data_IF_257120051517
#
_entry.id   IF_257120051517
#
_cell.length_a   1.000
_cell.length_b   1.000
_cell.length_c   1.000
_cell.angle_alpha   90.00
_cell.angle_beta   90.00
_cell.angle_gamma   90.00
#
_symmetry.space_group_name_H-M   'P 1'
#
loop_
_entity.id
_entity.type
_entity.pdbx_description
1 polymer ?
#
# COMPACT_ATOMS: atom_id res chain seq x y z
N UNK A 1 3.91 -4.28 -1.30
CA UNK A 1 4.25 -5.92 -0.85
C UNK A 1 2.97 -6.89 -1.53
N UNK A 2 2.94 -8.06 -1.60
CA UNK A 2 2.11 -9.30 -2.27
C UNK A 2 2.33 -10.22 -1.06
N UNK A 3 1.08 -9.63 -0.46
CA UNK A 3 0.43 -10.51 0.71
C UNK A 3 -0.77 -11.53 0.28
N UNK A 4 -0.37 -12.83 0.79
CA UNK A 4 -1.53 -13.81 0.01
C UNK A 4 -2.89 -13.72 0.80
N UNK A 5 -3.51 -14.39 -0.10
CA UNK A 5 -5.35 -13.91 0.98
C UNK A 5 -5.31 -14.39 1.82
N UNK A 6 -4.36 -15.40 2.26
CA UNK A 6 -4.42 -16.44 3.47
C UNK A 6 -3.74 -15.90 4.30
N UNK A 7 -3.18 -15.06 4.44
CA UNK A 7 -2.54 -13.99 5.11
C UNK A 7 -3.13 -12.87 5.30
N UNK A 8 -3.93 -12.36 4.52
CA UNK A 8 -4.79 -11.77 4.77
C UNK A 8 -6.31 -11.66 5.55
N UNK A 9 -6.59 -13.21 5.41
CA UNK A 9 -7.59 -13.35 6.28
C UNK A 9 -7.61 -13.93 7.38
N UNK A 10 -6.24 -14.42 8.11
CA UNK A 10 -5.55 -14.70 9.28
C UNK A 10 -5.50 -12.74 10.07
N UNK A 11 -4.93 -11.87 9.20
CA UNK A 11 -4.90 -10.55 9.78
C UNK A 11 -6.03 -10.32 9.94
N UNK A 12 -6.98 -10.05 9.03
CA UNK A 12 -8.40 -9.05 9.27
C UNK A 12 -9.26 -10.27 10.65
N UNK A 13 -8.83 -11.32 11.02
CA UNK A 13 -9.34 -12.32 11.88
C UNK A 13 -9.02 -11.75 13.37
N UNK A 14 -7.37 -11.82 13.55
CA UNK A 14 -7.08 -11.10 14.49
C UNK A 14 -7.48 -9.73 14.80
N UNK A 15 -7.14 -9.02 13.55
CA UNK A 15 -7.71 -7.31 13.56
C UNK A 15 -9.22 -7.38 14.37
N UNK A 16 -9.92 -8.20 14.07
CA UNK A 16 -11.33 -8.52 14.60
C UNK A 16 -10.93 -8.77 15.59
N UNK A 17 -10.76 -9.78 16.15
CA UNK A 17 -10.56 -10.26 17.42
C UNK A 17 -10.08 -9.37 18.39
N UNK A 18 -8.78 -8.60 18.55
CA UNK A 18 -8.26 -7.86 18.85
C UNK A 18 -9.17 -6.72 19.41
N UNK A 19 -9.68 -6.10 18.01
CA UNK A 19 -10.90 -4.77 18.52
C UNK A 19 -12.29 -5.32 19.45
N UNK A 20 -12.46 -6.75 19.12
CA UNK A 20 -13.87 -7.13 19.87
C UNK A 20 -13.25 -6.92 21.16
N UNK A 21 -12.29 -8.19 21.77
CA UNK A 21 -11.64 -7.91 22.86
C UNK A 21 -10.99 -6.38 23.52
N UNK A 22 -10.47 -5.81 22.96
CA UNK A 22 -10.38 -4.63 23.21
C UNK A 22 -11.76 -3.89 23.83
N UNK A 23 -12.85 -3.69 23.55
CA UNK A 23 -14.10 -3.23 23.44
C UNK A 23 -14.43 -2.20 22.48
N UNK A 24 -13.53 -1.84 21.77
CA UNK A 24 -13.44 -0.56 20.85
C UNK A 24 -14.36 -0.92 19.80
N UNK A 25 -14.96 -1.41 19.36
CA UNK A 25 -15.96 -1.98 18.07
C UNK A 25 -16.99 -2.56 19.04
N UNK A 26 -18.18 -1.79 18.44
CA UNK A 26 -19.91 -2.53 18.00
C UNK A 26 -20.10 -3.41 17.21
N UNK A 27 -20.35 -4.41 16.71
CA UNK A 27 -20.34 -5.48 15.69
C UNK A 27 -22.11 -5.16 14.85
N UNK A 28 -21.98 -3.91 14.28
CA UNK A 28 -23.34 -3.51 13.77
C UNK A 28 -24.14 -5.11 12.54
N UNK A 29 -23.39 -5.73 12.40
CA UNK A 29 -23.49 -6.86 11.75
C UNK A 29 -22.61 -8.00 11.84
N UNK A 30 -23.07 -9.21 10.83
CA UNK A 30 -22.45 -10.70 11.46
C UNK A 30 -20.97 -10.82 11.01
N UNK A 31 -20.25 -11.25 12.01
CA UNK A 31 -18.63 -11.54 12.02
C UNK A 31 -18.06 -11.74 10.44
N UNK A 32 -18.86 -12.50 9.85
CA UNK A 32 -18.71 -12.82 8.49
C UNK A 32 -18.17 -11.39 7.71
N UNK A 33 -19.49 -10.77 7.62
CA UNK A 33 -19.92 -9.54 6.76
C UNK A 33 -18.35 -8.57 7.13
N UNK A 34 -18.10 -8.33 8.45
CA UNK A 34 -17.24 -7.78 9.02
C UNK A 34 -15.66 -8.08 8.14
N UNK A 35 -15.58 -9.06 8.71
CA UNK A 35 -14.31 -10.15 7.69
C UNK A 35 -14.09 -9.22 6.64
N UNK A 36 -15.44 -9.66 5.77
CA UNK A 36 -14.94 -9.41 4.30
C UNK A 36 -14.97 -7.85 4.02
N UNK A 37 -15.69 -7.35 4.68
CA UNK A 37 -14.96 -5.55 4.72
C UNK A 37 -13.46 -5.16 5.02
N UNK A 38 -13.03 -6.07 6.31
CA UNK A 38 -11.69 -5.64 6.27
C UNK A 38 -11.09 -6.85 5.36
N UNK A 39 -10.80 -7.47 5.20
CA UNK A 39 -10.48 -8.13 4.04
C UNK A 39 -10.13 -6.96 2.60
N UNK A 40 -11.45 -6.76 2.20
CA UNK A 40 -11.47 -5.62 1.29
C UNK A 40 -11.18 -4.25 1.55
N UNK A 41 -10.99 -3.94 2.66
CA UNK A 41 -10.27 -2.84 3.20
C UNK A 41 -8.63 -2.97 2.45
N UNK A 42 -7.85 -4.24 3.45
CA UNK A 42 -6.54 -4.25 3.62
C UNK A 42 -5.84 -4.63 2.04
N UNK A 43 -7.19 -5.36 0.66
CA UNK A 43 -6.65 -5.52 0.01
C UNK A 43 -6.84 -4.43 -0.79
N UNK A 44 -8.00 -3.39 -1.00
CA UNK A 44 -7.96 -2.13 -1.92
C UNK A 44 -6.28 -1.29 -1.63
N UNK A 45 -5.96 -1.55 0.15
CA UNK A 45 -5.24 -0.97 0.53
C UNK A 45 -3.46 -1.22 0.08
N UNK A 46 -3.34 -2.52 -0.02
CA UNK A 46 -2.29 -3.18 -0.69
C UNK A 46 -2.56 -2.90 -2.31
N UNK A 47 -3.43 -2.61 -3.09
CA UNK A 47 -3.73 -2.79 -4.44
C UNK A 47 -3.38 -1.02 -4.61
N UNK A 48 -3.83 -0.40 -3.31
CA UNK A 48 -3.25 1.00 -3.66
C UNK A 48 -1.88 1.21 -3.85
N UNK A 49 -0.96 0.68 -2.68
CA UNK A 49 0.37 0.72 -2.86
C UNK A 49 1.25 -0.28 -3.78
N UNK A 50 0.63 -0.93 -4.64
CA UNK A 50 0.93 -1.79 -5.75
C UNK A 50 1.08 -0.64 -7.44
N UNK A 51 -0.48 -0.22 -7.11
CA UNK A 51 -0.58 1.49 -8.16
C UNK A 51 0.43 2.10 -7.81
N UNK A 52 0.69 2.35 -6.89
CA UNK A 52 2.08 3.72 -6.57
C UNK A 52 2.91 3.18 -7.09
N UNK A 53 3.79 1.85 -6.29
CA UNK A 53 5.05 1.53 -6.96
C UNK A 53 5.13 1.39 -8.83
N UNK A 54 4.12 1.30 -9.13
CA UNK A 54 3.96 1.26 -10.63
C UNK A 54 4.23 2.56 -11.42
N UNK A 55 3.24 3.56 -10.64
CA UNK A 55 3.04 4.60 -11.30
C UNK A 55 4.54 5.43 -11.04
N UNK A 56 5.04 5.29 -9.89
CA UNK A 56 6.54 5.33 -9.39
C UNK A 56 7.81 5.02 -10.40
N UNK A 57 7.53 3.67 -11.17
CA UNK A 57 8.13 3.08 -11.84
C UNK A 57 8.05 3.53 -13.48
N UNK A 58 7.30 3.69 -13.38
CA UNK A 58 6.56 4.47 -14.78
C UNK A 58 6.91 5.85 -14.71
N UNK A 59 6.94 6.62 -13.84
CA UNK A 59 7.65 8.23 -13.41
C UNK A 59 9.20 7.98 -13.56
N UNK A 60 9.62 7.39 -13.22
CA UNK A 60 11.21 7.53 -13.02
C UNK A 60 11.72 7.20 -14.73
N UNK A 61 10.70 5.68 -15.37
CA UNK A 61 11.22 5.55 -16.70
C UNK A 61 11.08 6.51 -17.59
N UNK A 62 9.54 7.16 -17.13
CA UNK A 62 9.70 8.28 -18.91
C UNK A 62 10.38 9.78 -18.15
N UNK A 63 10.68 9.83 -16.94
CA UNK A 63 12.20 10.58 -16.57
C UNK A 63 13.38 10.53 -16.95
N UNK A 64 13.70 9.39 -16.98
CA UNK A 64 14.94 8.82 -17.98
C UNK A 64 14.81 9.03 -19.22
N UNK A 65 13.75 8.78 -19.85
CA UNK A 65 13.88 8.67 -21.43
C UNK A 65 14.05 9.99 -21.71
N UNK A 66 13.15 11.42 -21.24
CA UNK A 66 12.91 12.66 -21.33
C UNK A 66 14.25 13.43 -21.00
N UNK A 67 15.04 12.56 -19.83
CA UNK A 67 16.67 13.29 -19.79
C UNK A 67 17.69 12.76 -20.35
N UNK A 68 17.50 11.99 -21.26
CA UNK A 68 18.34 11.68 -23.05
C UNK A 68 19.94 10.65 -22.02
N UNK A 69 19.65 9.73 -21.36
CA UNK A 69 20.69 9.07 -21.60
C UNK A 69 22.26 9.50 -20.45
N UNK A 70 22.13 10.97 -19.97
CA UNK A 70 23.23 11.73 -20.06
C UNK A 70 24.26 10.86 -18.64
N UNK A 71 25.57 10.30 -18.65
CA UNK A 71 25.85 10.61 -17.66
C UNK A 71 26.26 11.34 -16.76
N UNK A 72 25.90 10.38 -15.53
CA UNK A 72 26.10 10.95 -14.15
C UNK A 72 25.28 10.93 -12.72
N UNK A 73 24.05 10.48 -13.61
CA UNK A 73 22.93 10.73 -12.71
C UNK A 73 22.47 9.02 -12.08
N UNK A 74 22.51 9.44 -10.56
CA UNK A 74 22.90 7.81 -10.16
C UNK A 74 20.99 7.51 -9.51
N UNK A 75 20.52 6.13 -10.79
CA UNK A 75 19.25 5.89 -10.43
C UNK A 75 18.61 5.78 -9.22
N UNK A 76 19.87 5.43 -8.52
CA UNK A 76 19.05 4.87 -6.87
C UNK A 76 18.43 6.28 -6.19
N UNK A 77 19.40 7.33 -6.71
CA UNK A 77 19.03 8.63 -5.84
C UNK A 77 17.68 9.12 -6.69
N UNK A 78 17.61 9.33 -7.45
CA UNK A 78 16.30 9.78 -7.83
C UNK A 78 15.06 8.98 -7.77
N UNK A 79 15.44 7.65 -7.62
CA UNK A 79 14.27 6.60 -7.08
C UNK A 79 13.80 6.99 -6.04
N UNK A 80 14.47 6.89 -4.95
CA UNK A 80 14.63 7.92 -3.64
C UNK A 80 13.63 8.68 -3.57
N UNK A 81 14.52 9.82 -4.34
CA UNK A 81 13.41 11.29 -4.34
C UNK A 81 12.17 11.31 -4.77
N UNK A 82 12.04 10.13 -5.67
CA UNK A 82 10.46 10.47 -6.23
C UNK A 82 9.73 9.42 -5.66
N UNK A 83 10.05 8.50 -4.84
CA UNK A 83 8.99 7.62 -3.65
C UNK A 83 8.66 8.78 -2.58
N UNK A 84 10.34 9.62 -2.03
CA UNK A 84 9.98 10.68 -0.96
C UNK A 84 8.75 11.51 -1.34
N UNK A 85 9.23 12.19 -2.68
CA UNK A 85 7.60 13.09 -2.91
C UNK A 85 6.27 12.22 -3.23
N UNK A 86 6.08 11.06 -4.12
CA UNK A 86 5.20 10.50 -3.71
C UNK A 86 4.33 10.23 -2.20
N UNK A 87 5.41 9.50 -1.54
CA UNK A 87 4.43 9.49 -0.28
C UNK A 87 4.43 10.65 0.27
N UNK A 88 4.80 11.82 -0.02
CA UNK A 88 4.28 12.73 1.36
C UNK A 88 3.04 13.23 0.40
N UNK A 89 2.52 13.33 -0.80
CA UNK A 89 2.11 13.86 -1.76
C UNK A 89 0.18 12.68 -1.65
N UNK A 90 0.76 11.51 -1.02
CA UNK A 90 -0.67 10.93 -0.56
C UNK A 90 -0.31 10.64 0.59
N UNK A 91 0.36 11.36 1.68
CA UNK A 91 0.20 11.38 2.79
C UNK A 91 0.69 10.24 3.88
N UNK A 92 1.10 9.62 2.61
CA UNK A 92 1.75 7.95 3.89
C UNK A 92 3.35 8.05 3.82
N UNK A 93 3.74 7.97 5.09
CA UNK A 93 4.92 7.69 5.65
C UNK A 93 5.44 6.17 5.14
N UNK A 94 7.00 6.62 4.56
CA UNK A 94 7.66 5.59 4.33
C UNK A 94 8.75 4.95 5.40
#
# INVERSE_FOLDING_TARGET
MRLKDEQIARLAERLLEGLTAAGLITLKAERSKVLDGIRRAVAADIKGEEDLDKEAERLLEQTLRSMGGGAGIDRHRMLRMIKDKLAKDRGMVL
#
